data_IF_663532339493
#
_entry.id   IF_663532339493
#
_cell.length_a   1.000
_cell.length_b   1.000
_cell.length_c   1.000
_cell.angle_alpha   90.00
_cell.angle_beta   90.00
_cell.angle_gamma   90.00
#
_symmetry.space_group_name_H-M   'P 1'
#
loop_
_entity.id
_entity.type
_entity.pdbx_description
1 polymer ?
#
# COMPACT_ATOMS: atom_id res chain seq x y z
N UNK A 1 22.93 -12.97 -5.94
CA UNK A 1 21.90 -13.30 -6.14
C UNK A 1 21.07 -12.19 -6.50
N UNK A 2 20.73 -12.00 -7.81
CA UNK A 2 20.06 -11.50 -8.52
C UNK A 2 18.54 -11.82 -8.49
N UNK A 3 17.94 -10.85 -7.47
CA UNK A 3 16.38 -11.19 -7.19
C UNK A 3 15.30 -10.56 -8.29
N UNK A 4 14.68 -11.70 -8.97
CA UNK A 4 13.91 -11.44 -10.45
C UNK A 4 13.38 -9.78 -9.60
N UNK A 5 13.04 -8.93 -10.26
CA UNK A 5 12.34 -7.89 -9.99
C UNK A 5 10.59 -8.40 -10.12
N UNK A 6 10.15 -8.46 -9.33
CA UNK A 6 8.27 -8.88 -9.82
C UNK A 6 8.15 -7.77 -10.80
N UNK A 7 7.05 -8.49 -11.32
CA UNK A 7 6.32 -7.84 -12.66
C UNK A 7 6.01 -6.17 -12.08
N UNK A 8 6.30 -5.70 -12.70
CA UNK A 8 5.72 -4.26 -12.44
C UNK A 8 4.16 -4.40 -12.49
N UNK A 9 3.44 -4.61 -11.62
CA UNK A 9 1.97 -4.48 -11.61
C UNK A 9 1.90 -3.03 -12.01
N UNK A 10 1.29 -2.70 -12.56
CA UNK A 10 0.76 -1.35 -13.30
C UNK A 10 -1.09 -1.34 -12.74
N UNK A 11 -1.11 -1.90 -12.21
CA UNK A 11 -2.81 -2.44 -12.07
C UNK A 11 -2.90 -2.52 -10.29
N UNK A 12 -3.55 -1.20 -9.61
CA UNK A 12 -3.55 -1.05 -8.33
C UNK A 12 -5.03 -0.46 -7.84
N UNK A 13 -5.60 -0.72 -6.70
CA UNK A 13 -7.17 -0.70 -6.20
C UNK A 13 -6.67 0.61 -5.52
N UNK A 14 -7.13 2.07 -5.48
CA UNK A 14 -7.05 3.09 -4.62
C UNK A 14 -8.24 2.86 -3.63
N UNK A 15 -8.02 3.28 -2.11
CA UNK A 15 -9.32 3.50 -1.66
C UNK A 15 -8.88 4.74 -0.33
N UNK A 16 -10.13 5.26 -0.49
CA UNK A 16 -10.16 6.67 0.72
C UNK A 16 -9.73 7.79 -0.36
N UNK A 17 -9.53 7.33 -1.25
CA UNK A 17 -8.79 8.96 -1.99
C UNK A 17 -9.68 9.95 -2.74
N UNK A 18 -10.81 9.15 -3.61
CA UNK A 18 -11.95 9.65 -4.19
C UNK A 18 -12.88 8.69 -4.41
N UNK A 19 -14.70 9.14 -3.85
CA UNK A 19 -15.39 7.87 -4.41
C UNK A 19 -15.94 6.90 -5.00
N UNK A 20 -15.76 7.84 -6.22
CA UNK A 20 -15.41 7.27 -7.92
C UNK A 20 -14.56 6.44 -7.72
N UNK A 21 -13.55 6.73 -7.29
CA UNK A 21 -12.19 5.58 -7.64
C UNK A 21 -12.26 4.01 -6.96
N UNK A 22 -12.73 4.44 -5.40
CA UNK A 22 -13.01 3.47 -4.65
C UNK A 22 -12.96 2.48 -4.84
N UNK A 23 -12.12 1.19 -4.40
CA UNK A 23 -12.11 -0.12 -5.30
C UNK A 23 -12.55 -0.69 -6.51
N UNK A 24 -12.10 0.53 -7.58
CA UNK A 24 -11.50 0.04 -8.92
C UNK A 24 -10.59 0.04 -9.19
N UNK A 25 -10.00 -0.99 -9.86
CA UNK A 25 -8.79 -1.22 -10.19
C UNK A 25 -8.25 0.11 -11.26
N UNK A 26 -7.02 0.58 -11.23
CA UNK A 26 -6.55 1.39 -12.17
C UNK A 26 -5.41 0.78 -12.85
N UNK A 27 -4.97 1.17 -14.05
CA UNK A 27 -4.08 0.73 -14.68
C UNK A 27 -3.00 2.52 -14.47
N UNK A 28 -2.24 2.28 -13.87
CA UNK A 28 -1.05 3.41 -13.77
C UNK A 28 -0.12 3.77 -14.94
N UNK A 29 -0.32 4.33 -15.80
CA UNK A 29 1.71 4.39 -16.83
C UNK A 29 2.78 4.57 -16.42
N UNK A 30 3.12 4.89 -14.62
CA UNK A 30 4.02 4.66 -13.99
C UNK A 30 3.54 3.91 -12.58
N UNK A 31 4.59 2.66 -12.11
CA UNK A 31 4.05 2.33 -11.31
C UNK A 31 4.18 2.81 -9.95
N UNK A 32 3.04 2.25 -9.31
CA UNK A 32 2.92 3.18 -7.82
C UNK A 32 4.11 2.85 -6.99
N UNK A 33 5.17 3.52 -6.12
CA UNK A 33 6.42 3.18 -5.09
C UNK A 33 5.83 2.10 -4.72
N UNK A 34 6.34 0.93 -4.25
CA UNK A 34 6.30 -0.25 -3.39
C UNK A 34 6.10 -0.22 -1.92
N UNK A 35 6.67 1.02 -1.53
CA UNK A 35 6.34 1.52 0.27
C UNK A 35 4.78 2.08 0.26
N UNK A 36 4.24 2.25 -1.02
CA UNK A 36 2.81 2.68 -1.03
C UNK A 36 2.04 1.87 -0.96
N UNK A 37 1.99 0.75 -1.16
CA UNK A 37 1.11 -0.33 -1.64
C UNK A 37 1.05 -1.49 -0.33
N UNK A 38 0.25 -1.63 -0.18
CA UNK A 38 0.03 -2.61 1.64
C UNK A 38 0.77 -3.82 1.42
N UNK A 39 1.72 -4.75 1.25
CA UNK A 39 1.82 -5.65 1.52
C UNK A 39 0.96 -7.07 1.47
N UNK A 40 -0.10 -6.32 2.67
CA UNK A 40 -1.10 -7.90 3.10
C UNK A 40 -2.20 -7.59 1.86
N UNK A 41 -3.02 -6.51 2.01
CA UNK A 41 -3.85 -6.79 0.69
C UNK A 41 -3.82 -5.83 -0.76
N UNK A 42 -2.81 -5.62 -0.79
CA UNK A 42 -2.18 -4.45 -2.07
C UNK A 42 -3.06 -3.53 -2.73
N UNK A 43 -4.26 -3.15 -1.15
CA UNK A 43 -4.19 -1.74 -1.83
C UNK A 43 -3.99 -0.82 -1.51
N UNK A 44 -3.71 0.43 -2.25
CA UNK A 44 -3.07 2.06 -1.94
C UNK A 44 -4.25 2.18 -0.98
N UNK A 45 -3.70 3.03 0.08
CA UNK A 45 -4.73 3.85 1.15
C UNK A 45 -3.85 5.18 1.41
N UNK A 46 -4.43 6.06 1.44
CA UNK A 46 -3.73 7.32 2.50
C UNK A 46 -2.71 7.62 3.24
N UNK A 47 -2.92 6.36 4.50
CA UNK A 47 -2.44 6.25 5.32
C UNK A 47 -1.35 4.69 5.31
N UNK A 48 -0.06 4.35 5.81
CA UNK A 48 0.48 3.29 5.08
C UNK A 48 1.71 3.64 6.49
N UNK A 49 1.83 2.43 7.50
CA UNK A 49 2.75 2.53 8.55
C UNK A 49 3.79 1.23 7.58
N UNK A 50 5.22 1.84 7.86
CA UNK A 50 6.29 1.33 7.51
C UNK A 50 7.02 0.71 8.52
N UNK A 51 7.06 -0.97 8.79
CA UNK A 51 7.42 -1.44 9.76
C UNK A 51 8.78 -1.91 9.75
N UNK A 52 9.51 -1.99 10.78
CA UNK A 52 10.79 -2.27 11.34
C UNK A 52 11.71 -3.63 10.25
N UNK A 53 10.74 -4.35 10.04
CA UNK A 53 11.14 -5.29 9.06
C UNK A 53 10.88 -5.13 7.58
N UNK A 54 10.67 -4.00 7.27
CA UNK A 54 10.47 -3.33 5.78
C UNK A 54 9.25 -3.56 5.08
N UNK A 55 8.19 -3.76 6.06
CA UNK A 55 7.33 -4.02 5.19
C UNK A 55 6.21 -2.63 5.22
N UNK A 56 6.00 -2.66 4.42
CA UNK A 56 4.91 -1.64 4.08
C UNK A 56 2.93 -2.16 4.90
N UNK A 57 2.49 -1.78 5.46
CA UNK A 57 0.41 -2.01 5.96
C UNK A 57 0.36 -0.83 5.99
N UNK A 58 -1.20 -0.72 4.98
CA UNK A 58 -1.71 -0.12 5.16
C UNK A 58 -2.69 0.57 6.13
N UNK A 59 -3.34 1.60 6.84
CA UNK A 59 -3.83 1.69 8.56
C UNK A 59 -4.99 0.72 8.76
N UNK A 60 -5.75 0.43 8.16
CA UNK A 60 -6.37 -0.78 8.33
C UNK A 60 -6.16 -2.45 8.52
N UNK A 61 -5.12 -2.68 7.53
CA UNK A 61 -4.17 -3.75 8.20
C UNK A 61 -3.43 -3.61 9.13
N UNK A 62 -2.74 -2.62 9.51
CA UNK A 62 -1.77 -2.45 11.01
C UNK A 62 -2.68 -2.51 11.96
N UNK A 63 -4.17 -1.44 11.87
CA UNK A 63 -4.90 -1.34 13.15
C UNK A 63 -5.01 -3.06 13.68
N UNK A 64 -5.83 -4.16 12.64
CA UNK A 64 -5.96 -5.26 12.51
C UNK A 64 -5.21 -6.43 13.41
N UNK A 65 -3.53 -5.84 12.60
CA UNK A 65 -2.66 -6.71 13.79
C UNK A 65 -1.79 -5.95 15.03
N UNK A 66 -2.63 -5.15 15.10
CA UNK A 66 -2.08 -4.36 16.45
C UNK A 66 -3.44 -4.60 17.62
N UNK A 67 -4.59 -5.06 17.11
CA UNK A 67 -5.28 -5.01 18.22
C UNK A 67 -5.61 -6.04 19.09
N UNK A 68 -4.63 -6.79 19.20
CA UNK A 68 -4.38 -8.17 20.25
C UNK A 68 -3.17 -8.19 20.93
N UNK A 69 -2.81 -6.94 20.53
CA UNK A 69 -1.55 -6.60 21.57
C UNK A 69 -0.12 -7.44 20.83
N UNK A 70 -0.25 -8.00 19.82
CA UNK A 70 0.69 -9.53 19.26
C UNK A 70 1.63 -8.60 18.56
N UNK A 71 1.28 -7.26 17.74
CA UNK A 71 1.90 -6.57 16.95
C UNK A 71 3.15 -6.83 16.09
N UNK A 72 2.71 -8.22 15.35
CA UNK A 72 3.25 -9.26 14.30
C UNK A 72 3.17 -8.99 13.61
N UNK A 73 3.86 -8.82 12.10
CA UNK A 73 4.01 -8.60 10.59
C UNK A 73 3.35 -10.13 10.18
N UNK A 74 2.56 -9.78 9.31
CA UNK A 74 1.37 -11.22 8.99
C UNK A 74 2.33 -11.44 7.32
N UNK A 75 2.97 -10.98 7.59
CA UNK A 75 3.86 -11.62 5.94
C UNK A 75 5.34 -12.31 6.73
N UNK A 76 6.41 -12.42 7.66
CA UNK A 76 7.72 -12.91 7.83
C UNK A 76 7.47 -12.78 9.65
N UNK A 77 5.97 -12.34 10.29
CA UNK A 77 6.14 -12.65 11.55
C UNK A 77 7.21 -11.97 12.57
N UNK A 78 7.51 -10.90 12.13
CA UNK A 78 8.52 -9.89 13.11
C UNK A 78 7.36 -9.10 13.98
N UNK A 79 7.89 -9.06 15.35
CA UNK A 79 7.65 -8.54 16.64
C UNK A 79 7.63 -7.00 16.13
N UNK A 80 7.37 -6.10 16.76
CA UNK A 80 7.81 -4.22 16.74
C UNK A 80 6.63 -3.90 17.53
N UNK A 81 7.61 -3.00 18.20
CA UNK A 81 7.00 -1.86 19.42
C UNK A 81 6.66 -0.67 18.94
N UNK A 82 5.20 0.18 18.96
CA UNK A 82 4.77 1.03 18.16
C UNK A 82 5.46 2.34 17.92
N UNK A 83 6.95 2.43 18.71
CA UNK A 83 7.52 3.38 18.65
C UNK A 83 8.73 3.31 17.18
N UNK A 84 8.66 1.79 16.83
CA UNK A 84 9.42 1.56 15.69
C UNK A 84 8.79 1.92 14.28
N UNK A 85 7.37 2.27 14.50
CA UNK A 85 6.54 2.05 13.23
C UNK A 85 6.91 3.46 12.92
N UNK A 86 6.84 4.26 11.40
CA UNK A 86 6.54 4.97 10.58
C UNK A 86 5.60 4.84 10.28
N UNK A 87 4.39 5.92 10.89
CA UNK A 87 3.45 6.39 10.01
C UNK A 87 3.30 7.47 9.11
N UNK A 88 3.50 7.46 7.49
CA UNK A 88 3.25 7.89 6.52
C UNK A 88 1.49 8.15 5.92
N UNK A 89 1.76 9.74 5.48
CA UNK A 89 0.60 9.87 4.83
C UNK A 89 0.92 10.08 3.71
N UNK A 90 0.04 9.63 2.12
CA UNK A 90 0.14 10.01 0.83
C UNK A 90 -1.06 11.57 0.87
N UNK A 91 0.02 12.58 0.35
CA UNK A 91 -0.91 13.56 0.22
C UNK A 91 -1.85 12.69 -1.21
N UNK A 92 -3.10 13.16 -0.94
CA UNK A 92 -4.16 13.05 -2.23
C UNK A 92 -3.80 13.74 -3.40
N UNK A 93 -3.14 14.58 -3.44
CA UNK A 93 -3.20 15.57 -4.75
C UNK A 93 -1.74 14.57 -5.63
N UNK A 94 -0.90 14.21 -4.73
CA UNK A 94 0.06 13.51 -5.71
C UNK A 94 0.00 12.21 -6.42
N UNK A 95 -1.53 11.45 -5.82
CA UNK A 95 -1.77 10.47 -5.89
C UNK A 95 -2.76 10.44 -7.35
N UNK A 96 -3.38 11.28 -7.18
CA UNK A 96 -4.39 11.85 -8.54
C UNK A 96 -3.80 12.87 -9.49
N UNK A 97 -2.59 13.37 -9.20
CA UNK A 97 -2.13 13.79 -10.72
C UNK A 97 -1.26 13.13 -11.42
N UNK A 98 -1.05 11.23 -10.96
CA UNK A 98 -0.82 10.51 -11.55
C UNK A 98 -1.69 10.06 -13.14
N UNK A 99 -1.00 9.68 -13.88
CA UNK A 99 -1.44 9.57 -15.23
C UNK A 99 -1.87 7.67 -15.41
N UNK A 100 -3.09 7.56 -15.42
CA UNK A 100 -3.75 6.52 -15.68
C UNK A 100 -4.36 6.04 -16.76
N UNK A 101 -4.24 4.40 -17.74
CA UNK A 101 -5.33 4.08 -18.91
C UNK A 101 -6.55 4.31 -18.45
N UNK A 102 -7.41 4.64 -19.63
CA UNK A 102 -8.70 4.40 -19.88
C UNK A 102 -9.08 3.35 -19.18
N UNK A 103 -10.36 3.25 -18.63
CA UNK A 103 -10.81 1.48 -18.07
C UNK A 103 -11.42 0.76 -19.41
N UNK A 104 -11.99 1.16 -20.58
CA UNK A 104 -12.10 1.30 -22.15
C UNK A 104 -11.09 1.29 -23.00
N UNK A 105 -9.97 1.35 -22.68
CA UNK A 105 -9.00 1.09 -23.37
C UNK A 105 -8.54 -0.32 -23.90
N UNK A 106 -9.51 -0.78 -25.49
CA UNK A 106 -9.41 -1.69 -26.37
C UNK A 106 -7.86 -2.58 -26.41
#
# INVERSE_FOLDING_TARGET
MRGAMPPESRQYTLVGFAVELDWRPLSFVKPIPAHRVCGVCGLVRRRTAFLPCTHTLCQSCYEQCAQDGARVCPLDGHRWDEEDVELNDCPVEELLKRKVHCWNKE
#
